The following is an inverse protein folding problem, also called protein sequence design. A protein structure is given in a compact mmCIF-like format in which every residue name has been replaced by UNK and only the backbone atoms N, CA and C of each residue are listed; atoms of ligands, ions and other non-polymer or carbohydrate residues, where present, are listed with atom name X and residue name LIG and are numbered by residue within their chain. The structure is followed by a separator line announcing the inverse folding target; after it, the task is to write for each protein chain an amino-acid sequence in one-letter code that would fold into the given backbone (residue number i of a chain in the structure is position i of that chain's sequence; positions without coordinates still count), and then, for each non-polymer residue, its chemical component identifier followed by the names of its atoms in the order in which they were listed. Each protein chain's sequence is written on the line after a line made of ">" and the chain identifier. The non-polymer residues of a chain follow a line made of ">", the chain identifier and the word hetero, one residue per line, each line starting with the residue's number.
data_IF_354556669375
#
_entry.id   IF_354556669375
#
_cell.length_a   1.000
_cell.length_b   1.000
_cell.length_c   1.000
_cell.angle_alpha   90.00
_cell.angle_beta   90.00
_cell.angle_gamma   90.00
#
_symmetry.space_group_name_H-M   'P 1'
#
loop_
_entity.id
_entity.type
_entity.pdbx_description
1 polymer ?
#
# COMPACT_ATOMS: atom_id res chain seq x y z
N UNK A 1 9.72 -13.51 6.37
CA UNK A 1 8.41 -12.21 5.98
C UNK A 1 8.99 -10.97 6.99
N UNK A 2 9.67 -10.51 6.99
CA UNK A 2 11.00 -9.86 7.48
C UNK A 2 10.18 -8.21 7.42
N UNK A 3 9.36 -7.77 6.48
CA UNK A 3 9.32 -6.61 6.43
C UNK A 3 7.72 -6.15 6.65
N UNK A 4 7.00 -7.29 7.29
CA UNK A 4 5.33 -6.98 7.48
C UNK A 4 5.59 -5.69 8.74
N UNK A 5 6.16 -5.55 9.27
CA UNK A 5 5.67 -4.38 10.21
C UNK A 5 6.16 -3.51 10.02
N UNK A 6 7.30 -3.10 9.06
CA UNK A 6 7.43 -2.25 8.23
C UNK A 6 6.41 -1.58 7.59
N UNK A 7 5.98 -2.43 6.67
CA UNK A 7 4.57 -1.94 5.47
C UNK A 7 3.38 -2.09 6.43
N UNK A 8 3.30 -2.35 7.92
CA UNK A 8 1.90 -2.05 8.63
C UNK A 8 2.30 -0.77 9.01
N UNK A 9 3.83 -0.46 9.43
CA UNK A 9 4.02 1.11 10.00
C UNK A 9 3.89 2.15 9.08
N UNK A 10 3.74 1.94 7.65
CA UNK A 10 3.82 3.05 6.63
C UNK A 10 2.08 2.82 6.38
N UNK A 11 1.35 1.54 6.53
CA UNK A 11 -0.16 2.02 6.05
C UNK A 11 -1.03 2.70 7.11
N UNK A 12 -0.38 2.60 8.81
CA UNK A 12 -1.09 2.89 10.23
C UNK A 12 -0.68 4.64 9.62
N UNK A 13 0.65 5.41 9.44
CA UNK A 13 1.39 6.94 9.59
C UNK A 13 -0.06 7.23 8.79
N UNK A 14 -0.37 6.48 7.42
CA UNK A 14 -1.34 7.11 6.41
C UNK A 14 -2.43 6.95 6.67
N UNK A 15 -3.32 6.70 7.67
CA UNK A 15 -4.96 6.67 8.66
C UNK A 15 -4.61 7.82 9.20
N UNK A 16 -5.32 8.88 8.65
CA UNK A 16 -4.88 9.83 9.65
C UNK A 16 -6.48 10.25 10.84
N UNK A 17 -7.53 9.64 10.59
CA UNK A 17 -8.94 9.19 11.81
C UNK A 17 -9.44 8.22 12.04
N UNK A 18 -8.81 6.75 11.39
CA UNK A 18 -9.03 5.27 11.13
C UNK A 18 -7.97 4.65 12.13
N UNK A 19 -8.71 4.02 12.80
CA UNK A 19 -8.17 2.83 13.31
C UNK A 19 -7.59 2.10 12.77
N UNK A 20 -6.15 1.65 12.68
CA UNK A 20 -5.59 0.44 11.86
C UNK A 20 -6.39 -0.95 12.04
N UNK A 21 -7.21 -1.08 13.47
CA UNK A 21 -7.38 -2.47 13.53
C UNK A 21 -9.24 -2.97 13.16
N UNK A 22 -9.95 -1.38 12.64
CA UNK A 22 -11.03 -0.89 11.92
C UNK A 22 -11.11 -1.09 10.63
N UNK A 23 -9.84 -1.14 9.50
CA UNK A 23 -9.93 -1.67 8.59
C UNK A 23 -9.83 -3.25 8.36
N UNK A 24 -10.68 -3.55 7.41
CA UNK A 24 -10.87 -5.06 6.86
C UNK A 24 -9.31 -5.71 7.17
N UNK A 25 -9.69 -6.90 7.45
CA UNK A 25 -8.38 -7.80 7.32
C UNK A 25 -7.44 -7.77 5.57
N UNK A 26 -8.61 -8.17 4.91
CA UNK A 26 -8.10 -8.52 3.58
C UNK A 26 -7.50 -6.68 2.94
N UNK A 27 -8.18 -5.48 3.33
CA UNK A 27 -7.44 -4.99 3.06
C UNK A 27 -6.07 -4.32 3.46
N UNK A 28 -5.56 -4.74 4.54
CA UNK A 28 -4.50 -4.40 5.06
C UNK A 28 -3.58 -5.86 5.03
N UNK A 29 -4.19 -6.65 4.65
CA UNK A 29 -2.89 -7.43 3.86
C UNK A 29 -3.00 -7.65 2.39
N UNK A 30 -4.14 -6.76 1.44
CA UNK A 30 -3.74 -6.69 0.26
C UNK A 30 -2.85 -4.82 0.37
N UNK A 31 -2.53 -4.30 1.35
CA UNK A 31 -1.74 -3.07 1.15
C UNK A 31 -0.25 -3.51 1.68
N UNK A 32 -0.17 -4.29 2.60
CA UNK A 32 0.90 -5.01 2.83
C UNK A 32 1.77 -5.43 2.09
N UNK A 33 1.11 -6.81 0.85
CA UNK A 33 1.65 -7.24 -0.02
C UNK A 33 2.24 -6.10 -1.10
N UNK A 34 0.98 -5.60 -1.39
CA UNK A 34 1.16 -4.47 -2.46
C UNK A 34 2.91 -3.20 -2.31
N UNK A 35 2.23 -2.82 -0.87
CA UNK A 35 3.76 -2.33 -0.39
C UNK A 35 4.73 -2.42 -0.57
N UNK A 36 5.37 -3.82 -0.05
CA UNK A 36 6.20 -5.07 -0.02
C UNK A 36 6.74 -5.32 -1.19
N UNK A 37 6.36 -5.30 -2.38
CA UNK A 37 6.22 -5.23 -4.12
C UNK A 37 6.68 -4.19 -4.36
N UNK A 38 6.21 -3.09 -4.18
CA UNK A 38 6.87 -1.49 -4.52
C UNK A 38 7.98 -0.95 -4.01
N UNK A 39 8.28 -1.68 -2.78
CA UNK A 39 9.37 -1.08 -2.16
C UNK A 39 10.30 -2.43 -2.16
N UNK A 40 10.55 -3.34 -2.26
CA UNK A 40 11.33 -4.44 -2.08
C UNK A 40 11.61 -5.40 -3.54
N UNK A 41 10.72 -4.50 -4.74
CA UNK A 41 10.88 -6.19 -5.63
C UNK A 41 10.83 -5.47 -6.78
N UNK A 42 12.13 -5.11 -7.40
CA UNK A 42 12.51 -4.65 -8.54
C UNK A 42 11.89 -4.71 -9.86
N UNK A 43 11.25 -6.01 -9.85
CA UNK A 43 10.90 -6.86 -11.55
C UNK A 43 9.90 -6.35 -10.90
N UNK A 44 9.27 -5.76 -10.26
CA UNK A 44 7.76 -5.41 -10.34
C UNK A 44 7.26 -4.18 -10.63
N UNK A 45 6.55 -3.45 -11.88
CA UNK A 45 6.33 -2.26 -11.91
C UNK A 45 5.34 -1.86 -10.42
N UNK A 46 5.59 -0.55 -9.75
CA UNK A 46 4.88 -0.12 -8.84
C UNK A 46 2.98 -0.09 -8.94
N UNK A 47 3.64 0.38 -10.25
CA UNK A 47 1.99 0.50 -11.09
C UNK A 47 0.98 -0.83 -11.09
N UNK A 48 1.90 -1.32 -11.47
CA UNK A 48 0.74 -2.52 -11.52
C UNK A 48 0.34 -3.35 -10.23
N UNK A 49 1.50 -3.26 -9.11
CA UNK A 49 0.93 -3.79 -7.80
C UNK A 49 0.00 -3.23 -6.85
N UNK A 50 -0.15 -1.93 -7.73
CA UNK A 50 -1.01 -1.01 -6.99
C UNK A 50 -2.59 -1.58 -7.75
N UNK A 51 -2.61 -1.49 -9.10
CA UNK A 51 -3.84 -2.24 -9.96
C UNK A 51 -4.13 -3.48 -9.38
N UNK A 52 -3.30 -4.18 -9.34
CA UNK A 52 -4.03 -5.78 -8.60
C UNK A 52 -4.40 -5.25 -7.41
N UNK A 53 -3.86 -5.01 -6.95
CA UNK A 53 -4.14 -4.79 -5.28
C UNK A 53 -5.73 -3.84 -5.27
N UNK A 54 -6.44 -3.01 -5.72
CA UNK A 54 -7.44 -2.46 -5.93
C UNK A 54 -8.46 -3.02 -7.16
N UNK A 55 -7.94 -4.03 -7.94
CA UNK A 55 -9.07 -5.10 -8.33
C UNK A 55 -9.14 -6.08 -7.32
N UNK A 56 -8.31 -6.40 -6.85
CA UNK A 56 -8.76 -7.33 -5.73
C UNK A 56 -9.69 -6.89 -4.81
N UNK A 57 -9.24 -5.92 -4.32
CA UNK A 57 -10.52 -5.19 -3.18
C UNK A 57 -11.15 -4.96 -3.43
N UNK A 58 -11.67 -4.52 -4.66
CA UNK A 58 -13.20 -4.62 -5.65
C UNK A 58 -13.66 -5.61 -5.44
N UNK A 59 -13.52 -6.84 -6.03
CA UNK A 59 -13.61 -7.95 -5.82
C UNK A 59 -14.06 -8.65 -4.54
N UNK A 60 -13.44 -8.74 -3.30
CA UNK A 60 -14.10 -9.44 -2.59
C UNK A 60 -13.50 -8.77 -1.23
N UNK A 61 -13.49 -7.72 -0.99
CA UNK A 61 -13.75 -6.48 -0.02
C UNK A 61 -14.97 -6.01 0.64
N UNK A 62 -14.85 -4.54 0.66
CA UNK A 62 -16.46 -4.12 1.12
C UNK A 62 -16.30 -2.72 0.25
N UNK A 63 -17.68 -2.60 -0.59
CA UNK A 63 -17.23 -1.14 -1.70
C UNK A 63 -16.83 -0.06 -1.91
N UNK A 64 -16.37 0.36 -0.47
CA UNK A 64 -15.14 1.28 -0.25
C UNK A 64 -14.29 1.03 -0.49
N UNK A 65 -13.54 -0.46 -0.03
CA UNK A 65 -11.99 -0.87 -0.68
C UNK A 65 -11.47 -0.70 -1.57
N UNK A 66 -11.66 -0.38 -2.70
CA UNK A 66 -10.95 -0.08 -4.32
C UNK A 66 -10.48 1.32 -3.95
N UNK A 67 -11.44 1.93 -3.35
CA UNK A 67 -10.98 3.80 -3.36
C UNK A 67 -10.23 3.46 -1.95
N UNK A 68 -10.16 3.42 -0.74
CA UNK A 68 -9.18 3.37 0.04
C UNK A 68 -7.57 3.08 0.01
N UNK A 69 -7.84 1.24 -0.56
CA UNK A 69 -6.64 1.02 -1.08
C UNK A 69 -5.69 1.36 -2.09
N UNK A 70 -6.50 2.32 -3.03
CA UNK A 70 -5.84 2.97 -3.89
C UNK A 70 -5.44 4.39 -3.55
N UNK A 71 -5.99 5.33 -2.54
CA UNK A 71 -5.45 6.21 -1.46
C UNK A 71 -4.58 6.28 -1.24
N UNK A 72 -4.26 5.48 -0.30
CA UNK A 72 -3.44 4.39 0.55
C UNK A 72 -2.21 3.99 0.09
N UNK A 73 -2.05 3.30 -1.70
CA UNK A 73 -1.38 3.14 -1.94
C UNK A 73 -0.30 4.28 -3.09
N UNK A 74 -1.40 5.14 -3.63
CA UNK A 74 -0.75 6.35 -4.33
C UNK A 74 -0.04 7.14 -3.35
N UNK A 75 -0.36 7.27 -2.26
CA UNK A 75 -0.17 8.16 -1.50
C UNK A 75 1.72 7.72 -1.10
N UNK A 76 1.87 6.08 -0.96
CA UNK A 76 3.26 5.20 -0.53
C UNK A 76 4.06 5.68 -2.27
N UNK A 77 3.35 5.52 -3.05
CA UNK A 77 3.98 5.48 -4.15
C UNK A 77 4.96 7.18 -4.41
N UNK A 78 3.64 7.97 -4.20
CA UNK A 78 4.30 9.24 -4.40
C UNK A 78 5.32 9.55 -3.23
N UNK A 79 5.62 8.83 -1.59
CA UNK A 79 6.15 9.42 -0.90
C UNK A 79 7.66 8.63 -1.24
N UNK A 80 7.88 7.61 -1.90
CA UNK A 80 8.96 6.80 -2.66
C UNK A 80 9.59 7.17 -3.41
N UNK A 81 9.16 8.07 -4.21
CA UNK A 81 9.44 8.44 -5.72
C UNK A 81 9.84 9.97 -5.13
N UNK A 82 9.51 10.53 -4.26
CA UNK A 82 10.36 11.65 -3.74
C UNK A 82 11.42 11.28 -2.91
N UNK A 83 11.42 10.21 -2.59
CA UNK A 83 12.61 9.81 -1.42
C UNK A 83 14.10 9.47 -2.56
N UNK A 84 13.36 8.58 -3.83
CA UNK A 84 14.19 8.22 -4.92
C UNK A 84 15.26 9.64 -5.44
N UNK A 85 13.94 10.48 -5.79
CA UNK A 85 14.85 11.63 -6.46
C UNK A 85 15.25 13.05 -5.56
N UNK A 86 15.58 12.46 -4.38
CA UNK A 86 16.17 13.30 -2.91
C UNK A 86 17.50 12.62 -2.75
N UNK A 87 18.02 11.58 -3.40
CA UNK A 87 19.40 10.90 -3.08
C UNK A 87 20.44 11.98 -3.60
N UNK A 88 21.10 13.02 -3.86
CA UNK A 88 22.19 13.73 -4.00
C UNK A 88 23.52 12.47 -3.97
N UNK A 89 23.83 12.45 -5.35
CA UNK A 89 25.31 11.98 -5.77
C UNK A 89 26.20 12.30 -4.72
#
# INVERSE_FOLDING_TARGET
>A
MDNKEWCEGQIKSRLKNWEFDRVALLDRLLLCVAISEICFVDDVPPKVSISEAIEIAKQYSTEESSSFVNGVLDNVYKTIAKETEKKPS
#
